data_IF_327347861966
#
_entry.id   IF_327347861966
#
_cell.length_a   1.000
_cell.length_b   1.000
_cell.length_c   1.000
_cell.angle_alpha   90.00
_cell.angle_beta   90.00
_cell.angle_gamma   90.00
#
_symmetry.space_group_name_H-M   'P 1'
#
loop_
_entity.id
_entity.type
_entity.pdbx_description
1 polymer ?
#
# COMPACT_ATOMS: atom_id res chain seq x y z
N UNK A 1 13.57 5.50 -8.05
CA UNK A 1 12.62 5.55 -9.22
C UNK A 1 13.67 7.04 -9.41
N UNK A 2 14.66 7.31 -8.55
CA UNK A 2 16.00 8.69 -8.88
C UNK A 2 16.91 7.81 -8.65
N UNK A 3 17.73 6.81 -9.06
CA UNK A 3 19.04 6.23 -8.24
C UNK A 3 20.18 7.30 -7.92
N UNK A 4 20.35 8.29 -8.51
CA UNK A 4 21.34 9.29 -8.63
C UNK A 4 20.99 10.27 -7.52
N UNK A 5 19.95 10.36 -7.14
CA UNK A 5 19.41 11.60 -6.22
C UNK A 5 20.09 10.90 -4.48
N UNK A 6 20.77 12.84 -3.80
CA UNK A 6 21.20 12.11 -2.64
C UNK A 6 19.65 12.22 -1.58
N UNK A 7 20.52 11.48 -0.76
CA UNK A 7 19.34 10.76 0.57
C UNK A 7 19.60 11.60 1.69
N UNK A 8 18.82 12.81 2.35
CA UNK A 8 19.10 13.62 3.57
C UNK A 8 17.86 12.71 4.95
N UNK A 9 18.69 11.55 5.93
CA UNK A 9 17.68 10.72 6.39
C UNK A 9 17.09 11.21 7.86
N UNK A 10 16.28 12.14 7.87
CA UNK A 10 15.28 12.63 9.10
C UNK A 10 14.66 11.39 10.18
N UNK A 11 15.54 11.23 11.08
CA UNK A 11 14.68 10.12 11.99
C UNK A 11 13.99 10.72 12.88
N UNK A 12 12.63 10.48 12.42
CA UNK A 12 11.58 11.03 13.32
C UNK A 12 10.16 10.02 14.25
N UNK A 13 10.34 8.73 13.46
CA UNK A 13 9.69 7.52 13.95
C UNK A 13 10.82 6.54 15.12
N UNK A 14 10.28 6.64 16.34
CA UNK A 14 10.49 5.40 17.35
C UNK A 14 10.26 4.67 17.97
N UNK A 15 11.01 3.39 18.67
CA UNK A 15 10.39 2.46 18.84
C UNK A 15 9.60 2.16 20.37
N UNK A 16 8.53 2.55 20.98
CA UNK A 16 7.67 2.77 21.67
C UNK A 16 6.45 1.06 22.27
N UNK A 17 7.57 0.65 23.06
CA UNK A 17 6.98 -1.08 23.23
C UNK A 17 6.79 -1.98 22.03
N UNK A 18 5.90 -2.44 21.56
CA UNK A 18 6.13 -3.22 20.03
C UNK A 18 5.37 -1.97 19.13
N UNK A 19 4.95 -0.88 19.20
CA UNK A 19 5.04 0.06 18.06
C UNK A 19 6.22 0.98 17.60
N UNK A 20 6.13 1.03 16.74
CA UNK A 20 6.98 2.80 16.57
C UNK A 20 5.81 3.57 16.23
N UNK A 21 6.44 4.88 17.29
CA UNK A 21 5.60 5.90 16.99
C UNK A 21 6.52 7.03 16.09
N UNK A 22 6.11 8.09 15.74
CA UNK A 22 6.53 9.39 15.25
C UNK A 22 5.48 10.36 15.73
N UNK A 23 6.11 11.20 17.15
CA UNK A 23 5.11 11.97 17.72
C UNK A 23 5.57 13.36 16.77
N UNK A 24 4.36 13.89 17.04
CA UNK A 24 4.17 15.32 16.65
C UNK A 24 5.21 16.43 16.72
N UNK A 25 5.72 16.17 17.92
CA UNK A 25 7.23 17.23 17.90
C UNK A 25 8.19 17.08 16.77
N UNK A 26 8.74 15.52 16.73
CA UNK A 26 9.81 15.09 16.38
C UNK A 26 9.22 15.05 14.81
N UNK A 27 8.30 15.04 14.40
CA UNK A 27 7.58 14.92 12.89
C UNK A 27 7.96 17.01 12.27
N UNK A 28 7.33 17.20 13.05
CA UNK A 28 7.74 19.04 13.31
C UNK A 28 9.29 19.29 12.67
N UNK A 29 9.86 18.67 13.81
CA UNK A 29 11.22 19.30 13.86
C UNK A 29 12.08 18.71 12.86
N UNK A 30 11.81 17.73 12.13
CA UNK A 30 11.94 16.25 11.06
C UNK A 30 11.77 17.50 9.83
N UNK A 31 10.81 18.43 9.78
CA UNK A 31 10.38 18.54 8.42
C UNK A 31 11.17 20.36 8.77
N UNK A 32 11.37 20.46 10.16
CA UNK A 32 11.85 21.94 10.09
C UNK A 32 13.68 22.18 9.71
N UNK A 33 14.22 21.05 10.28
CA UNK A 33 15.89 20.66 9.49
C UNK A 33 15.72 20.60 8.36
N UNK A 34 14.90 19.64 7.70
CA UNK A 34 15.04 19.42 5.66
C UNK A 34 14.76 20.70 5.10
N UNK A 35 13.87 21.70 5.77
CA UNK A 35 13.61 22.70 5.27
C UNK A 35 15.18 23.95 5.65
N UNK A 36 15.78 23.48 7.13
CA UNK A 36 16.75 24.36 6.94
C UNK A 36 18.02 24.05 6.21
N UNK A 37 17.85 22.54 6.18
CA UNK A 37 19.34 22.21 5.16
C UNK A 37 18.80 22.00 3.60
N UNK A 38 17.82 23.12 3.12
CA UNK A 38 17.35 23.46 1.85
C UNK A 38 16.88 21.84 0.44
N UNK A 39 16.18 20.92 1.30
CA UNK A 39 15.85 19.79 0.53
C UNK A 39 14.84 20.11 -0.74
N UNK A 40 15.22 19.40 -1.83
CA UNK A 40 14.31 19.27 -2.89
C UNK A 40 12.70 19.07 -2.38
N UNK A 41 12.67 17.91 -1.96
CA UNK A 41 11.24 17.11 -1.72
C UNK A 41 11.34 16.65 -0.03
N UNK A 42 10.01 16.51 0.32
CA UNK A 42 9.84 15.93 2.10
C UNK A 42 9.26 14.48 1.02
N UNK A 43 9.98 13.41 1.54
CA UNK A 43 9.12 11.99 1.09
C UNK A 43 8.61 11.12 2.36
N UNK A 44 7.24 11.67 2.99
CA UNK A 44 6.80 10.87 4.45
C UNK A 44 5.74 9.79 4.22
N UNK A 45 6.43 8.93 4.64
CA UNK A 45 5.58 7.61 4.68
C UNK A 45 4.74 7.59 6.23
N UNK A 46 4.38 8.76 6.15
CA UNK A 46 3.32 9.03 7.54
C UNK A 46 2.79 9.71 7.67
N UNK A 47 1.30 9.41 8.54
CA UNK A 47 0.25 10.06 8.19
C UNK A 47 -0.33 9.66 10.09
N UNK A 48 -1.99 9.94 10.29
CA UNK A 48 -2.37 10.02 10.76
C UNK A 48 -4.18 10.20 10.47
N UNK A 49 -4.93 9.36 11.26
CA UNK A 49 -6.44 9.74 11.05
C UNK A 49 -6.73 11.00 11.12
N UNK A 50 -7.82 11.68 9.87
CA UNK A 50 -8.11 13.04 9.86
C UNK A 50 -8.72 13.83 11.00
N UNK A 51 -7.53 14.82 10.68
CA UNK A 51 -8.09 15.61 12.00
C UNK A 51 -7.82 16.93 11.27
N UNK A 52 -8.06 18.35 12.16
CA UNK A 52 -7.88 19.61 11.76
C UNK A 52 -6.73 20.31 11.35
N UNK A 53 -6.45 20.92 9.82
CA UNK A 53 -5.09 21.34 9.38
C UNK A 53 -4.24 22.07 10.35
N UNK A 54 -4.74 22.25 11.31
CA UNK A 54 -3.76 23.80 12.41
C UNK A 54 -3.45 22.50 13.38
N UNK A 55 -4.18 21.49 13.57
CA UNK A 55 -3.51 20.54 15.01
C UNK A 55 -2.62 19.25 14.04
N UNK A 56 -2.58 18.95 12.53
CA UNK A 56 -1.96 18.16 12.11
C UNK A 56 -0.74 18.61 11.64
N UNK A 57 1.02 18.01 12.49
CA UNK A 57 2.12 18.59 12.49
C UNK A 57 2.70 18.38 10.96
N UNK A 58 2.10 17.35 9.94
CA UNK A 58 2.57 17.25 8.85
C UNK A 58 2.28 18.16 8.00
N UNK A 59 0.83 18.77 8.04
CA UNK A 59 0.35 19.84 7.35
C UNK A 59 1.07 20.80 7.62
N UNK A 60 1.02 21.40 8.96
CA UNK A 60 1.96 22.22 9.56
C UNK A 60 3.55 22.22 8.69
N UNK A 61 3.77 21.31 9.41
CA UNK A 61 5.58 21.26 8.83
C UNK A 61 5.20 21.45 7.06
N UNK A 62 4.30 20.69 6.32
CA UNK A 62 4.31 20.63 4.73
C UNK A 62 3.76 22.06 3.85
N UNK A 63 2.99 22.88 5.12
CA UNK A 63 2.97 24.14 4.56
C UNK A 63 3.72 25.26 4.78
N UNK A 64 5.09 25.40 5.19
CA UNK A 64 6.01 26.00 5.78
C UNK A 64 6.94 25.66 4.26
N UNK A 65 7.36 23.61 4.23
CA UNK A 65 8.46 23.59 3.25
C UNK A 65 7.45 23.97 1.47
N UNK A 66 6.80 23.96 2.00
CA UNK A 66 5.96 24.62 0.32
C UNK A 66 6.41 25.64 -0.14
N UNK A 67 6.20 26.50 0.78
CA UNK A 67 6.49 28.25 0.82
C UNK A 67 7.52 28.12 0.53
N UNK A 68 8.73 27.53 0.80
CA UNK A 68 10.18 27.53 0.53
C UNK A 68 10.77 26.84 -0.85
N UNK A 69 9.51 26.12 -1.35
CA UNK A 69 9.54 25.89 -2.73
C UNK A 69 10.24 24.21 -2.76
N UNK A 70 10.03 23.55 -1.62
CA UNK A 70 10.00 22.34 -1.42
C UNK A 70 8.62 21.24 -1.60
N UNK A 71 8.77 20.25 -2.31
CA UNK A 71 7.32 19.60 -2.68
C UNK A 71 7.42 18.61 -1.46
N UNK A 72 6.35 18.50 -0.73
CA UNK A 72 6.05 17.69 -0.09
C UNK A 72 5.09 16.62 -0.37
N UNK A 73 5.79 15.23 -0.34
CA UNK A 73 5.04 13.82 -0.90
C UNK A 73 4.64 13.02 0.55
N UNK A 74 3.30 12.92 0.83
CA UNK A 74 2.91 11.88 1.53
C UNK A 74 2.04 10.78 1.16
N UNK A 75 1.89 9.70 2.49
CA UNK A 75 0.79 8.68 1.77
C UNK A 75 -0.91 8.89 2.18
N UNK A 76 -1.14 8.22 1.64
CA UNK A 76 -2.74 8.59 1.96
C UNK A 76 -2.87 7.76 3.49
N UNK A 77 -2.50 6.69 3.83
CA UNK A 77 -2.78 5.86 4.97
C UNK A 77 -3.62 4.43 4.05
N UNK A 78 -3.35 3.88 5.16
CA UNK A 78 -3.50 2.30 4.84
C UNK A 78 -5.04 1.69 5.51
N UNK A 79 -5.91 2.88 5.49
CA UNK A 79 -7.14 2.48 6.47
C UNK A 79 -8.55 2.44 5.02
N UNK A 80 -8.03 1.84 3.96
CA UNK A 80 -9.14 1.30 3.05
C UNK A 80 -9.74 -0.02 3.92
N UNK A 81 -11.17 -0.06 3.23
CA UNK A 81 -12.06 0.28 2.44
C UNK A 81 -12.67 1.73 2.27
N UNK A 82 -12.50 1.97 4.29
CA UNK A 82 -13.25 3.19 4.82
C UNK A 82 -13.56 4.58 3.99
N UNK A 83 -14.75 5.05 3.38
CA UNK A 83 -14.66 6.58 3.07
C UNK A 83 -14.27 7.32 4.20
N UNK A 84 -13.50 8.55 3.83
CA UNK A 84 -12.97 9.10 3.89
C UNK A 84 -12.01 9.11 5.67
N UNK A 85 -11.53 7.84 5.32
CA UNK A 85 -10.30 7.38 5.80
C UNK A 85 -8.88 7.71 5.63
N UNK A 86 -8.46 8.81 4.80
CA UNK A 86 -7.16 8.91 4.15
C UNK A 86 -6.70 10.05 4.69
N UNK A 87 -5.31 10.13 5.22
CA UNK A 87 -4.47 10.91 5.74
C UNK A 87 -3.58 12.01 4.76
N UNK A 88 -2.91 12.97 5.57
CA UNK A 88 -2.35 13.63 4.75
C UNK A 88 -3.03 15.09 3.93
N UNK A 89 -4.14 15.20 3.98
CA UNK A 89 -5.80 15.85 2.80
C UNK A 89 -5.51 17.27 2.99
N UNK A 90 -4.02 17.59 2.86
CA UNK A 90 -4.10 19.23 3.03
C UNK A 90 -3.64 19.95 1.67
N UNK A 91 -4.72 20.04 1.12
CA UNK A 91 -4.47 20.79 -0.16
C UNK A 91 -2.96 21.01 -0.85
N UNK A 92 -1.98 21.35 -0.32
CA UNK A 92 -0.43 21.61 -0.55
C UNK A 92 0.42 20.23 -0.25
N UNK A 93 -0.13 19.19 0.16
CA UNK A 93 0.41 18.24 0.41
C UNK A 93 0.35 17.11 -1.26
N UNK A 94 0.92 16.75 -2.09
CA UNK A 94 0.93 15.50 -3.08
C UNK A 94 0.67 14.28 -2.34
N UNK A 95 -0.65 13.58 -1.82
CA UNK A 95 -1.06 12.32 -1.09
C UNK A 95 -0.94 11.49 -2.23
N UNK A 96 -0.26 10.00 -1.64
CA UNK A 96 0.12 9.13 -2.85
C UNK A 96 -1.33 8.02 -2.35
N UNK A 97 -2.20 7.44 -3.42
CA UNK A 97 -2.47 6.22 -2.52
C UNK A 97 -2.03 5.00 -3.23
N UNK A 98 -2.03 4.15 -2.87
CA UNK A 98 -1.76 2.50 -3.89
C UNK A 98 -2.17 1.86 -4.75
N UNK A 99 -1.83 1.42 -5.32
CA UNK A 99 -2.13 0.17 -6.48
C UNK A 99 -1.65 -0.89 -6.67
N UNK A 100 -2.13 -1.81 -7.55
CA UNK A 100 -1.00 -3.39 -7.64
C UNK A 100 -0.28 -3.17 -8.92
N UNK A 101 0.82 -4.14 -9.05
CA UNK A 101 1.72 -4.25 -10.09
C UNK A 101 0.92 -5.57 -10.82
N UNK A 102 1.25 -5.78 -12.37
CA UNK A 102 0.90 -6.86 -13.08
C UNK A 102 2.36 -7.40 -12.86
N UNK A 103 3.26 -7.81 -11.49
CA UNK A 103 4.01 -8.53 -11.16
C UNK A 103 3.03 -9.02 -10.02
N UNK A 104 3.64 -10.87 -9.92
CA UNK A 104 3.22 -11.49 -8.89
C UNK A 104 4.30 -12.53 -8.52
N UNK A 105 4.07 -13.14 -7.14
CA UNK A 105 4.62 -13.64 -6.58
C UNK A 105 4.20 -14.78 -6.10
N UNK A 106 4.13 -15.85 -7.21
CA UNK A 106 3.18 -17.04 -7.26
C UNK A 106 3.53 -18.22 -6.64
N UNK A 107 1.85 -18.24 -5.94
CA UNK A 107 2.20 -19.43 -4.81
C UNK A 107 0.45 -20.14 -5.20
N UNK A 108 0.56 -21.25 -5.49
CA UNK A 108 -0.46 -22.24 -6.40
C UNK A 108 -1.14 -23.13 -5.41
N UNK A 109 -2.34 -23.00 -4.98
CA UNK A 109 -2.76 -24.02 -4.01
C UNK A 109 -4.05 -24.70 -4.90
N UNK A 110 -3.50 -26.08 -5.15
CA UNK A 110 -4.46 -26.92 -5.67
C UNK A 110 -4.99 -28.28 -4.73
N UNK A 111 -6.31 -27.95 -4.57
CA UNK A 111 -7.36 -28.65 -3.59
C UNK A 111 -7.07 -30.71 -4.37
N UNK A 112 -7.78 -31.12 -3.56
CA UNK A 112 -7.96 -32.28 -3.88
C UNK A 112 -8.87 -33.09 -4.68
N UNK A 113 -9.87 -32.02 -5.11
CA UNK A 113 -10.92 -31.44 -6.03
C UNK A 113 -10.56 -31.47 -7.41
N UNK A 114 -9.14 -31.48 -7.24
CA UNK A 114 -8.69 -30.90 -8.87
C UNK A 114 -8.34 -28.78 -8.42
N UNK A 115 -9.27 -28.19 -8.27
CA UNK A 115 -9.25 -26.92 -8.60
C UNK A 115 -8.17 -26.22 -8.11
N UNK A 116 -7.55 -24.84 -8.83
CA UNK A 116 -6.13 -24.47 -8.45
C UNK A 116 -6.77 -23.16 -8.15
N UNK A 117 -6.18 -22.33 -7.48
CA UNK A 117 -6.21 -20.64 -6.70
C UNK A 117 -4.88 -20.41 -6.88
N UNK A 118 -4.59 -19.20 -6.85
CA UNK A 118 -3.49 -18.35 -7.24
C UNK A 118 -2.82 -17.02 -6.07
N UNK A 119 -2.47 -17.71 -5.24
CA UNK A 119 -2.47 -16.63 -4.04
C UNK A 119 -0.80 -16.12 -4.90
N UNK A 120 -0.44 -15.36 -3.56
CA UNK A 120 1.33 -14.72 -3.58
C UNK A 120 1.60 -15.01 -2.27
N UNK A 121 3.39 -15.91 -2.24
CA UNK A 121 4.33 -15.60 -1.37
C UNK A 121 5.36 -15.52 -1.68
N UNK A 122 6.81 -14.62 -1.05
CA UNK A 122 7.86 -14.24 -1.40
C UNK A 122 8.84 -15.60 -0.52
N UNK A 123 8.51 -16.59 0.47
CA UNK A 123 8.53 -17.94 0.92
C UNK A 123 8.36 -19.19 -0.42
N UNK A 124 9.17 -19.12 -1.12
CA UNK A 124 9.21 -20.03 -2.53
C UNK A 124 10.17 -21.54 -2.49
N UNK A 125 9.73 -22.49 -1.31
CA UNK A 125 10.96 -23.49 -1.05
C UNK A 125 10.08 -24.53 -2.25
N UNK A 126 11.30 -25.58 -2.61
CA UNK A 126 10.60 -26.39 -3.16
C UNK A 126 9.38 -27.35 -2.30
N UNK A 127 8.84 -27.48 -3.13
CA UNK A 127 7.70 -28.06 -2.59
C UNK A 127 7.39 -29.21 -3.43
N UNK A 128 6.87 -30.56 -3.04
CA UNK A 128 5.78 -31.45 -4.43
C UNK A 128 4.49 -31.12 -4.27
N UNK A 129 4.03 -31.80 -5.46
CA UNK A 129 2.42 -31.68 -5.16
C UNK A 129 1.85 -32.61 -4.62
N UNK A 130 2.39 -32.86 -3.30
CA UNK A 130 2.08 -33.94 -2.52
C UNK A 130 0.68 -32.83 -1.66
N UNK A 131 -0.23 -33.73 -1.87
CA UNK A 131 -1.75 -33.01 -1.30
C UNK A 131 -1.56 -33.91 0.15
N UNK A 132 -1.98 -32.73 1.51
CA UNK A 132 -1.90 -32.60 2.81
C UNK A 132 -3.56 -32.62 3.13
N UNK A 133 -3.53 -33.20 4.23
CA UNK A 133 -5.16 -32.68 5.11
C UNK A 133 -4.85 -31.32 5.39
N UNK A 134 -6.31 -30.33 5.26
CA UNK A 134 -6.77 -29.73 5.36
C UNK A 134 -7.27 -29.63 7.19
N UNK A 135 -6.94 -28.26 7.72
CA UNK A 135 -7.32 -28.34 9.37
C UNK A 135 -8.19 -26.41 9.23
N UNK A 136 -9.01 -26.40 9.52
CA UNK A 136 -9.03 -24.90 9.88
C UNK A 136 -9.67 -24.81 11.52
N UNK A 137 -9.16 -23.88 12.55
CA UNK A 137 -9.34 -23.67 13.29
C UNK A 137 -10.20 -23.15 13.64
N UNK A 138 -10.57 -22.42 12.74
CA UNK A 138 -11.94 -21.16 12.38
C UNK A 138 -13.14 -21.73 13.06
N UNK A 139 -13.33 -22.67 12.66
CA UNK A 139 -14.63 -23.33 12.68
C UNK A 139 -15.25 -23.23 14.16
N UNK A 140 -14.13 -22.69 15.35
CA UNK A 140 -14.33 -22.16 16.70
C UNK A 140 -15.46 -20.66 16.35
N UNK A 141 -15.03 -20.52 15.54
CA UNK A 141 -15.30 -18.51 15.42
C UNK A 141 -14.52 -17.76 16.18
N UNK A 142 -14.05 -17.76 16.76
CA UNK A 142 -13.40 -17.39 17.46
C UNK A 142 -12.31 -16.09 17.45
N UNK A 143 -11.90 -15.00 17.24
CA UNK A 143 -11.02 -13.99 16.65
C UNK A 143 -9.88 -14.21 16.47
N UNK A 144 -9.35 -15.20 17.63
CA UNK A 144 -7.85 -15.77 17.49
C UNK A 144 -7.78 -17.24 16.85
N UNK A 145 -8.62 -17.94 16.80
CA UNK A 145 -8.81 -19.18 15.59
C UNK A 145 -9.14 -18.90 14.11
N UNK A 146 -9.97 -17.75 13.72
CA UNK A 146 -10.37 -17.01 12.49
C UNK A 146 -8.59 -16.60 12.03
N UNK A 147 -7.98 -16.06 13.15
CA UNK A 147 -6.40 -15.59 12.61
C UNK A 147 -5.20 -16.17 12.97
N UNK A 148 -5.32 -17.09 13.56
CA UNK A 148 -4.52 -18.45 13.76
C UNK A 148 -3.43 -17.51 14.91
N UNK A 149 -3.87 -16.82 15.63
CA UNK A 149 -3.49 -16.09 16.88
C UNK A 149 -2.96 -16.73 17.99
N UNK A 150 -1.52 -16.61 18.66
CA UNK A 150 -0.62 -17.43 19.77
C UNK A 150 -1.84 -18.26 20.50
N UNK A 151 -1.70 -19.30 20.93
CA UNK A 151 -2.73 -20.72 21.37
C UNK A 151 -4.09 -20.82 21.16
N UNK A 152 -4.39 -20.42 19.68
CA UNK A 152 -5.69 -21.00 19.13
C UNK A 152 -5.56 -22.48 17.85
N UNK A 153 -4.51 -23.15 17.96
CA UNK A 153 -4.09 -24.78 17.47
C UNK A 153 -4.54 -25.40 18.88
N UNK A 154 -5.09 -25.03 19.90
CA UNK A 154 -5.03 -26.00 21.15
C UNK A 154 -6.55 -26.96 20.87
N UNK A 155 -6.32 -27.67 21.32
CA UNK A 155 -8.08 -28.50 21.15
C UNK A 155 -7.52 -29.21 19.33
N UNK A 156 -7.14 -29.08 18.21
CA UNK A 156 -6.53 -29.09 16.65
C UNK A 156 -5.30 -29.90 16.10
N UNK A 157 -5.17 -31.38 15.72
CA UNK A 157 -4.87 -31.96 14.89
C UNK A 157 -3.92 -31.57 14.18
N UNK A 158 -3.43 -30.64 13.95
CA UNK A 158 -2.45 -29.72 12.78
C UNK A 158 -1.54 -30.41 12.58
N UNK A 159 -0.70 -31.41 12.91
CA UNK A 159 0.18 -31.83 12.84
C UNK A 159 1.15 -32.32 11.66
N UNK A 160 1.44 -31.95 10.43
CA UNK A 160 1.56 -32.44 9.10
C UNK A 160 0.97 -31.92 8.02
N UNK A 161 -0.51 -30.96 8.43
CA UNK A 161 -1.15 -30.41 7.92
C UNK A 161 -0.80 -29.42 7.19
N UNK A 162 -2.22 -28.58 6.55
CA UNK A 162 -2.40 -27.15 5.98
C UNK A 162 -3.02 -26.51 6.37
N UNK A 163 -3.23 -25.58 7.12
CA UNK A 163 -3.70 -24.68 8.22
C UNK A 163 -4.32 -23.73 7.49
N UNK A 164 -6.27 -23.40 7.48
CA UNK A 164 -6.55 -22.55 7.31
C UNK A 164 -6.58 -20.94 8.17
N UNK A 165 -6.16 -19.83 7.64
CA UNK A 165 -6.12 -18.54 8.51
C UNK A 165 -6.33 -17.47 7.78
N UNK A 166 -7.40 -16.99 8.61
CA UNK A 166 -7.87 -15.65 7.69
C UNK A 166 -6.81 -14.36 7.76
N UNK A 167 -6.68 -13.50 7.93
CA UNK A 167 -6.17 -12.28 7.58
C UNK A 167 -6.77 -11.73 9.13
N UNK A 168 -5.53 -10.43 9.60
CA UNK A 168 -6.26 -9.60 10.72
C UNK A 168 -5.66 -9.59 11.69
N UNK A 169 -5.69 -9.25 12.62
CA UNK A 169 -4.99 -9.09 14.05
C UNK A 169 -3.69 -9.23 14.16
N UNK A 170 -3.35 -10.38 13.84
CA UNK A 170 -1.50 -10.55 14.07
C UNK A 170 -1.12 -10.47 12.44
N UNK A 171 0.42 -10.41 12.44
CA UNK A 171 1.29 -10.21 10.96
C UNK A 171 1.21 -12.02 10.42
N UNK A 172 1.26 -11.86 9.37
CA UNK A 172 0.61 -12.99 8.29
C UNK A 172 1.99 -13.98 8.57
N UNK A 173 3.24 -13.74 8.47
CA UNK A 173 4.52 -14.18 9.39
C UNK A 173 4.25 -14.93 10.64
N UNK A 174 3.93 -13.87 11.70
CA UNK A 174 3.84 -14.58 13.15
C UNK A 174 2.67 -15.63 12.74
N UNK A 175 1.53 -15.39 12.41
CA UNK A 175 1.17 -16.78 12.23
C UNK A 175 1.43 -17.99 11.57
N UNK A 176 2.43 -17.81 10.50
CA UNK A 176 3.20 -18.34 10.65
C UNK A 176 4.04 -19.53 11.26
N UNK A 177 4.55 -18.86 12.21
CA UNK A 177 5.18 -19.33 13.48
C UNK A 177 4.61 -20.39 14.22
N UNK A 178 3.80 -19.74 14.60
CA UNK A 178 2.50 -20.08 15.19
C UNK A 178 1.90 -21.81 14.82
N UNK A 179 1.21 -21.86 13.23
CA UNK A 179 1.13 -22.73 12.65
C UNK A 179 2.46 -23.96 12.79
N UNK A 180 3.61 -23.56 12.42
CA UNK A 180 5.23 -23.75 12.14
C UNK A 180 5.52 -24.56 13.91
N UNK A 181 5.06 -23.97 14.89
CA UNK A 181 5.55 -24.63 16.14
C UNK A 181 4.59 -25.59 17.21
N UNK A 182 3.05 -25.43 16.36
CA UNK A 182 2.22 -26.65 16.41
C UNK A 182 2.40 -27.53 15.20
N UNK A 183 3.03 -28.13 14.68
CA UNK A 183 3.75 -28.88 13.52
C UNK A 183 3.24 -28.71 12.27
N UNK A 184 2.35 -27.68 12.12
CA UNK A 184 1.75 -27.97 10.91
C UNK A 184 3.11 -27.60 9.38
N UNK A 185 2.61 -28.51 8.43
CA UNK A 185 2.97 -28.32 7.15
C UNK A 185 3.11 -27.14 6.55
N UNK A 186 2.19 -26.46 6.40
CA UNK A 186 1.94 -25.27 5.58
C UNK A 186 0.97 -24.37 6.02
N UNK A 187 0.12 -23.20 5.59
CA UNK A 187 -0.91 -22.40 5.80
C UNK A 187 -1.36 -21.83 4.47
N UNK A 188 -2.53 -21.56 4.27
CA UNK A 188 -3.04 -20.65 3.66
C UNK A 188 -3.33 -19.61 4.32
N UNK A 189 -3.24 -18.70 3.51
CA UNK A 189 -3.52 -17.24 4.40
C UNK A 189 -4.88 -16.45 3.59
N UNK A 190 -6.11 -16.44 4.21
CA UNK A 190 -7.44 -16.12 3.52
C UNK A 190 -7.77 -14.64 3.46
N UNK A 191 -8.36 -14.08 2.52
CA UNK A 191 -8.56 -12.51 2.88
C UNK A 191 -9.88 -12.50 3.20
N UNK A 192 -10.22 -11.61 3.96
CA UNK A 192 -11.32 -11.43 4.48
C UNK A 192 -12.28 -10.84 3.36
N UNK A 193 -13.53 -10.16 3.64
CA UNK A 193 -14.64 -9.52 2.52
C UNK A 193 -13.97 -8.28 1.71
N UNK A 194 -13.54 -7.89 3.11
CA UNK A 194 -12.88 -5.83 2.94
C UNK A 194 -11.89 -5.92 2.06
N UNK A 195 -10.93 -6.71 1.97
CA UNK A 195 -9.77 -7.24 1.60
C UNK A 195 -10.12 -7.40 0.08
N UNK A 196 -10.78 -8.11 -0.77
CA UNK A 196 -11.19 -8.55 -1.72
C UNK A 196 -10.54 -8.92 -2.36
N UNK A 197 -9.36 -8.53 -3.30
CA UNK A 197 -8.71 -9.41 -3.91
C UNK A 197 -7.03 -8.79 -3.74
N UNK A 198 -6.45 -7.99 -2.85
CA UNK A 198 -5.26 -7.58 -2.60
C UNK A 198 -4.54 -8.51 -1.56
N UNK A 199 -3.45 -9.04 -2.42
CA UNK A 199 -2.91 -10.05 -1.82
C UNK A 199 -1.38 -10.04 -1.23
N UNK A 200 -0.50 -10.55 -0.02
CA UNK A 200 0.53 -9.98 -0.02
C UNK A 200 2.28 -10.98 -0.63
N UNK A 201 2.83 -11.32 -0.45
CA UNK A 201 3.74 -11.99 -0.94
C UNK A 201 4.38 -11.82 -0.05
N UNK A 202 4.32 -11.99 1.59
CA UNK A 202 5.17 -12.12 2.43
C UNK A 202 5.91 -13.17 2.28
N UNK A 203 7.65 -13.15 3.45
CA UNK A 203 8.44 -13.83 3.28
C UNK A 203 8.49 -15.20 4.50
N UNK A 204 6.85 -16.05 4.62
CA UNK A 204 6.65 -16.27 5.34
C UNK A 204 7.97 -18.03 6.18
N UNK A 205 7.47 -18.20 7.20
CA UNK A 205 8.17 -19.34 7.33
C UNK A 205 8.26 -20.72 7.51
N UNK A 206 7.26 -20.90 6.60
CA UNK A 206 6.83 -22.12 6.28
C UNK A 206 6.28 -22.54 4.85
N UNK A 207 5.94 -23.29 4.00
CA UNK A 207 5.03 -23.03 2.75
C UNK A 207 3.87 -22.26 2.96
N UNK A 208 3.42 -20.95 2.16
CA UNK A 208 1.91 -20.74 2.05
C UNK A 208 1.86 -20.17 1.47
N UNK A 209 0.48 -19.77 0.72
CA UNK A 209 -0.30 -18.65 -0.69
C UNK A 209 -1.05 -18.21 0.52
N UNK A 210 -1.18 -17.09 0.44
CA UNK A 210 -2.30 -15.77 0.35
C UNK A 210 -3.25 -15.53 -0.60
N UNK A 211 -4.68 -16.35 -0.34
CA UNK A 211 -5.36 -16.04 -1.74
C UNK A 211 -6.11 -14.80 -1.02
N UNK A 212 -6.96 -14.30 -2.51
CA UNK A 212 -7.87 -13.52 -2.21
C UNK A 212 -8.89 -13.98 -1.81
N UNK A 213 -10.08 -12.93 -1.13
CA UNK A 213 -11.44 -13.07 -0.88
C UNK A 213 -12.29 -14.45 -1.36
N UNK A 214 -12.63 -14.21 -2.95
CA UNK A 214 -13.07 -14.77 -3.89
C UNK A 214 -12.61 -16.51 -3.70
N UNK A 215 -11.14 -16.53 -4.01
CA UNK A 215 -10.36 -17.81 -3.45
C UNK A 215 -11.01 -18.69 -1.80
N UNK A 216 -10.76 -17.44 -1.15
CA UNK A 216 -10.97 -18.20 0.07
C UNK A 216 -12.28 -18.83 0.53
N UNK A 217 -13.40 -18.33 -0.06
CA UNK A 217 -14.65 -18.79 -0.05
C UNK A 217 -14.76 -20.03 -0.74
N UNK A 218 -14.45 -20.00 -1.62
CA UNK A 218 -14.36 -21.48 -2.70
C UNK A 218 -13.82 -22.13 -1.94
N UNK A 219 -12.39 -22.16 -1.21
CA UNK A 219 -12.09 -22.93 -0.53
C UNK A 219 -12.32 -23.66 0.72
N UNK A 220 -12.73 -22.41 1.91
CA UNK A 220 -13.83 -22.65 2.97
C UNK A 220 -14.94 -23.85 2.24
N UNK A 221 -15.35 -23.39 1.61
CA UNK A 221 -16.76 -23.93 0.55
C UNK A 221 -16.23 -25.77 0.46
N UNK A 222 -15.65 -25.76 -0.31
CA UNK A 222 -14.67 -27.37 -0.64
C UNK A 222 -14.30 -28.08 0.76
N UNK A 223 -13.89 -26.91 1.61
CA UNK A 223 -13.70 -27.85 2.91
C UNK A 223 -14.92 -27.88 3.80
N UNK A 224 -15.70 -27.38 3.70
CA UNK A 224 -16.65 -28.21 4.30
C UNK A 224 -17.91 -28.96 3.33
N UNK A 225 -17.27 -29.20 2.38
CA UNK A 225 -17.75 -30.04 1.36
C UNK A 225 -17.54 -31.59 1.42
N UNK A 226 -16.66 -32.42 1.76
CA UNK A 226 -16.27 -32.98 2.08
C UNK A 226 -15.50 -33.70 3.33
N UNK A 227 -15.85 -34.70 4.04
CA UNK A 227 -14.85 -35.38 4.87
C UNK A 227 -13.40 -35.03 5.55
N UNK A 228 -12.95 -35.53 4.07
CA UNK A 228 -11.20 -35.81 3.89
C UNK A 228 -10.35 -34.67 3.14
N UNK A 229 -10.66 -32.86 3.37
CA UNK A 229 -10.15 -32.31 2.72
C UNK A 229 -8.71 -32.06 2.60
N UNK A 230 -8.23 -31.55 1.32
CA UNK A 230 -6.61 -31.85 0.85
C UNK A 230 -6.63 -31.32 0.43
N UNK A 231 -5.20 -30.02 0.36
CA UNK A 231 -4.16 -29.29 -0.40
C UNK A 231 -3.11 -29.65 -0.68
N UNK A 232 -2.07 -29.47 -1.56
CA UNK A 232 -0.92 -28.45 -1.50
C UNK A 232 -0.61 -27.45 -2.39
N UNK A 233 0.45 -26.94 -2.17
CA UNK A 233 0.80 -25.75 -2.62
C UNK A 233 2.21 -25.81 -3.28
N UNK A 234 1.99 -25.00 -4.01
CA UNK A 234 3.28 -25.14 -5.35
C UNK A 234 3.64 -23.92 -5.76
N UNK A 235 4.81 -23.59 -5.79
CA UNK A 235 5.69 -22.12 -6.14
C UNK A 235 6.12 -21.74 -7.49
N UNK A 236 5.52 -20.84 -8.58
CA UNK A 236 6.32 -20.72 -9.66
C UNK A 236 7.20 -19.57 -9.97
N UNK A 237 7.55 -18.96 -9.15
CA UNK A 237 8.66 -17.70 -8.94
C UNK A 237 7.46 -16.98 -9.32
N UNK A 238 8.22 -15.59 -10.00
CA UNK A 238 7.82 -14.26 -10.06
C UNK A 238 7.20 -14.67 -11.59
N UNK A 239 5.73 -14.48 -11.86
CA UNK A 239 5.03 -14.10 -12.94
C UNK A 239 4.41 -12.70 -13.47
N UNK A 240 4.60 -12.38 -14.74
CA UNK A 240 3.87 -11.30 -15.01
C UNK A 240 2.54 -11.78 -15.42
N UNK A 241 1.37 -11.31 -14.40
CA UNK A 241 -0.24 -11.63 -15.09
C UNK A 241 -0.78 -10.37 -15.07
N UNK A 242 -1.32 -9.90 -16.22
CA UNK A 242 -1.96 -9.08 -16.86
C UNK A 242 -3.44 -8.08 -16.41
N UNK A 243 -4.50 -9.48 -16.03
CA UNK A 243 -5.89 -8.98 -16.54
C UNK A 243 -6.37 -7.90 -15.61
N UNK A 244 -5.44 -7.45 -14.25
CA UNK A 244 -6.50 -6.36 -13.86
C UNK A 244 -5.37 -5.35 -13.23
N UNK A 245 -4.36 -5.10 -13.66
CA UNK A 245 -3.03 -4.26 -13.44
C UNK A 245 -3.03 -2.86 -14.19
N UNK A 246 -2.54 -2.15 -13.62
CA UNK A 246 -3.20 -1.78 -12.12
C UNK A 246 -4.49 -1.48 -11.43
N UNK A 247 -4.65 -1.85 -10.27
CA UNK A 247 -5.88 -1.65 -9.78
C UNK A 247 -5.76 -1.00 -8.23
N UNK A 248 -6.21 -0.35 -7.91
CA UNK A 248 -6.29 0.16 -6.62
C UNK A 248 -6.58 -0.41 -5.39
N UNK A 249 -5.41 -0.87 -4.56
CA UNK A 249 -5.38 -1.68 -3.28
C UNK A 249 -6.36 -1.71 -2.63
N UNK A 250 -7.08 -2.74 -2.24
CA UNK A 250 -8.10 -2.98 -1.06
C UNK A 250 -8.05 -1.75 0.69
N UNK A 251 -6.40 -1.54 1.16
CA UNK A 251 -6.18 -0.80 2.12
C UNK A 251 -5.83 0.97 1.74
N UNK A 252 -5.65 1.02 0.42
CA UNK A 252 -5.71 2.55 -0.08
C UNK A 252 -6.35 3.23 0.76
N UNK A 253 -6.29 4.14 1.44
CA UNK A 253 -7.02 5.05 2.08
C UNK A 253 -7.91 5.57 1.50
N UNK A 254 -9.26 6.53 1.07
CA UNK A 254 -10.35 6.86 0.48
C UNK A 254 -10.26 7.85 0.52
N UNK A 255 -10.93 8.82 -0.36
CA UNK A 255 -11.92 10.23 0.44
C UNK A 255 -13.06 9.90 0.27
N UNK A 256 -14.52 11.78 0.16
CA UNK A 256 -13.21 12.24 0.22
C UNK A 256 -12.83 12.84 1.46
N UNK A 257 -11.71 14.11 1.74
CA UNK A 257 -11.51 14.79 2.94
C UNK A 257 -12.47 15.61 3.49
N UNK A 258 -12.76 15.56 4.82
CA UNK A 258 -13.88 16.05 5.78
C UNK A 258 -13.39 17.35 6.10
N UNK A 259 -12.33 17.70 5.43
CA UNK A 259 -11.17 18.63 6.31
C UNK A 259 -11.06 19.86 5.54
N UNK A 260 -10.49 19.56 4.61
CA UNK A 260 -9.89 20.53 3.71
C UNK A 260 -10.75 21.36 2.67
N UNK A 261 -11.79 21.56 3.35
CA UNK A 261 -12.67 22.55 2.25
C UNK A 261 -13.38 21.98 0.78
N UNK A 262 -13.35 20.68 0.92
CA UNK A 262 -13.47 19.96 -0.76
C UNK A 262 -12.78 19.88 -1.68
N UNK A 263 -11.80 20.01 -1.69
CA UNK A 263 -10.69 19.26 -2.23
C UNK A 263 -10.06 18.17 -2.89
N UNK A 264 -10.39 17.51 -3.92
CA UNK A 264 -10.32 16.00 -3.99
C UNK A 264 -9.17 14.94 -3.80
N UNK A 265 -9.35 14.16 -2.64
CA UNK A 265 -8.00 13.32 -2.34
C UNK A 265 -8.17 11.61 -2.56
N UNK A 266 -7.21 11.14 -2.56
CA UNK A 266 -5.82 11.30 -2.78
C UNK A 266 -5.66 12.00 -4.15
N UNK A 267 -4.18 12.73 -4.54
CA UNK A 267 -4.04 13.16 -5.54
C UNK A 267 -4.12 12.35 -6.96
N UNK A 268 -2.88 11.40 -6.53
CA UNK A 268 -2.58 10.64 -7.30
C UNK A 268 -2.73 8.78 -6.87
N UNK A 269 -2.45 7.94 -7.31
CA UNK A 269 -2.39 6.37 -6.95
C UNK A 269 -1.07 5.62 -7.38
N UNK A 270 -0.12 5.13 -7.14
CA UNK A 270 1.26 4.43 -7.26
C UNK A 270 1.16 3.24 -7.14
N UNK A 271 1.75 2.31 -8.18
CA UNK A 271 2.01 0.57 -8.16
C UNK A 271 2.41 0.36 -6.77
N UNK A 272 2.63 -0.27 -5.55
CA UNK A 272 3.02 -0.41 -4.52
C UNK A 272 2.34 -1.50 -3.60
N UNK A 273 1.89 -2.49 -4.07
CA UNK A 273 1.96 -3.72 -3.86
C UNK A 273 3.16 -4.75 -3.81
N UNK A 274 3.47 -5.49 -2.89
CA UNK A 274 4.73 -6.63 -2.89
C UNK A 274 5.77 -5.60 -3.62
N UNK A 275 6.39 -4.49 -3.17
CA UNK A 275 7.72 -4.16 -3.59
C UNK A 275 8.85 -4.49 -2.89
N UNK A 276 9.77 -5.00 -3.45
CA UNK A 276 11.02 -5.23 -2.70
C UNK A 276 11.98 -4.28 -2.92
N UNK A 277 12.43 -3.79 -1.52
CA UNK A 277 13.16 -2.90 -0.80
C UNK A 277 14.41 -3.24 -0.27
N UNK A 278 15.43 -2.50 0.38
CA UNK A 278 16.57 -2.61 0.88
C UNK A 278 15.66 -2.66 2.41
N UNK A 279 16.30 -4.00 3.17
CA UNK A 279 16.02 -4.29 4.42
C UNK A 279 17.12 -4.63 5.93
N UNK A 280 17.22 -4.04 6.58
CA UNK A 280 18.47 -3.71 7.52
C UNK A 280 18.89 -5.48 8.04
N UNK A 281 17.81 -6.42 8.14
CA UNK A 281 18.11 -7.91 8.15
C UNK A 281 17.30 -8.89 7.28
N UNK A 282 17.56 -10.27 7.69
CA UNK A 282 17.21 -11.24 6.63
C UNK A 282 15.90 -11.56 6.99
N UNK A 283 15.04 -11.75 6.09
CA UNK A 283 13.37 -12.14 6.59
C UNK A 283 13.19 -13.72 6.10
N UNK A 284 12.39 -14.40 6.48
CA UNK A 284 11.94 -15.96 6.45
C UNK A 284 13.22 -16.84 6.62
N UNK A 285 13.36 -18.00 6.60
CA UNK A 285 14.01 -19.15 6.14
C UNK A 285 15.40 -18.75 5.05
N UNK A 286 16.21 -19.05 5.23
CA UNK A 286 17.81 -18.80 4.44
C UNK A 286 17.46 -19.74 3.02
N UNK A 287 16.91 -18.73 1.88
CA UNK A 287 17.04 -19.82 0.69
C UNK A 287 18.14 -20.79 0.03
N UNK A 288 19.21 -19.68 0.11
CA UNK A 288 20.66 -20.40 0.18
C UNK A 288 21.83 -20.71 1.13
N UNK A 289 21.81 -21.54 2.16
CA UNK A 289 22.63 -21.94 3.25
C UNK A 289 24.09 -21.75 2.65
N UNK A 290 24.18 -22.14 1.52
CA UNK A 290 25.91 -22.17 1.22
C UNK A 290 26.02 -20.88 0.51
N UNK A 291 25.80 -20.16 0.50
CA UNK A 291 25.80 -18.54 -0.12
C UNK A 291 25.04 -17.62 0.66
N UNK A 292 25.73 -17.16 1.90
CA UNK A 292 25.73 -16.15 2.84
C UNK A 292 25.10 -15.13 2.01
N UNK A 293 24.53 -14.41 1.65
CA UNK A 293 24.48 -12.76 0.89
C UNK A 293 24.45 -11.79 2.00
N UNK A 294 25.12 -10.90 2.45
CA UNK A 294 25.39 -9.60 3.15
C UNK A 294 24.10 -8.56 2.98
N UNK A 295 23.56 -8.76 1.42
CA UNK A 295 22.52 -7.84 1.37
C UNK A 295 21.20 -8.15 1.82
N UNK A 296 20.58 -7.49 2.01
CA UNK A 296 18.58 -7.97 2.82
C UNK A 296 17.89 -7.51 2.01
N UNK A 297 16.51 -7.65 1.93
CA UNK A 297 15.67 -7.13 1.18
C UNK A 297 14.34 -7.88 1.36
N UNK A 298 13.26 -7.13 1.60
CA UNK A 298 11.58 -7.06 2.00
C UNK A 298 10.86 -6.73 0.76
N UNK A 299 9.61 -7.50 0.59
CA UNK A 299 8.78 -7.45 -0.18
C UNK A 299 7.64 -6.83 1.05
N UNK A 300 7.12 -6.10 0.70
CA UNK A 300 6.59 -5.00 1.39
C UNK A 300 5.15 -4.27 0.56
N UNK A 301 3.93 -3.93 1.29
CA UNK A 301 3.04 -3.61 0.72
C UNK A 301 2.41 -2.20 1.46
N UNK A 302 1.63 -0.90 0.45
CA UNK A 302 1.21 -0.12 1.87
C UNK A 302 1.06 1.10 0.64
N UNK A 303 0.96 2.86 0.90
CA UNK A 303 0.91 4.05 0.58
C UNK A 303 1.98 4.21 1.03
N UNK A 304 2.99 3.70 2.18
CA UNK A 304 3.95 4.24 2.33
C UNK A 304 5.56 3.85 1.30
N UNK A 305 4.68 2.85 0.72
CA UNK A 305 5.87 2.35 -0.55
C UNK A 305 5.17 3.63 -1.81
N UNK A 306 4.18 3.88 -1.88
CA UNK A 306 3.29 4.69 -2.87
C UNK A 306 4.52 6.07 -3.02
N UNK A 307 4.44 6.61 -1.81
CA UNK A 307 5.28 8.00 -1.65
C UNK A 307 6.18 8.21 -2.13
N UNK A 308 7.19 7.27 -1.81
CA UNK A 308 8.99 7.53 -2.31
C UNK A 308 8.95 7.03 -3.74
N UNK A 309 8.23 6.57 -4.17
CA UNK A 309 8.25 6.49 -5.57
C UNK A 309 7.59 7.80 -6.48
N UNK A 310 6.70 8.30 -6.09
CA UNK A 310 6.04 9.92 -6.73
C UNK A 310 7.14 10.83 -6.31
N UNK A 311 8.22 10.87 -4.91
CA UNK A 311 8.78 11.49 -4.43
C UNK A 311 10.17 11.37 -5.50
N UNK A 312 10.49 9.89 -5.69
CA UNK A 312 11.70 10.12 -6.31
C UNK A 312 11.04 10.38 -7.98
N UNK A 313 10.42 10.64 -8.55
CA UNK A 313 9.82 10.98 -9.97
C UNK A 313 9.69 12.18 -9.78
N UNK A 314 9.06 12.90 -8.47
CA UNK A 314 9.49 14.73 -8.15
C UNK A 314 10.59 15.18 -8.70
N UNK A 315 11.84 14.13 -8.08
CA UNK A 315 12.83 14.61 -7.92
C UNK A 315 13.76 14.51 -9.32
N UNK A 316 13.02 13.63 -10.46
CA UNK A 316 13.50 13.46 -11.90
C UNK A 316 12.76 15.22 -12.30
N UNK A 317 11.46 15.51 -11.93
CA UNK A 317 11.00 16.54 -12.39
C UNK A 317 11.78 18.02 -12.40
N UNK A 318 11.96 17.85 -10.70
CA UNK A 318 12.77 19.14 -10.55
C UNK A 318 14.04 19.18 -11.26
N UNK A 319 15.10 18.19 -11.30
CA UNK A 319 15.71 18.27 -11.89
C UNK A 319 16.23 18.84 -13.25
N UNK A 320 14.91 18.39 -14.11
CA UNK A 320 14.45 18.75 -15.74
C UNK A 320 14.22 19.84 -15.77
N UNK A 321 13.44 20.30 -14.51
CA UNK A 321 12.25 21.71 -14.18
C UNK A 321 12.87 22.76 -13.08
N UNK A 322 13.92 23.22 -12.81
CA UNK A 322 14.43 23.31 -11.17
C UNK A 322 13.93 24.86 -10.51
N UNK A 323 12.69 25.77 -11.71
CA UNK A 323 12.25 26.73 -11.13
C UNK A 323 10.33 25.83 -11.59
N UNK A 324 10.25 25.39 -11.53
CA UNK A 324 8.92 24.97 -10.94
C UNK A 324 8.62 24.67 -9.91
N UNK A 325 7.28 25.86 -9.50
CA UNK A 325 6.73 25.86 -8.40
C UNK A 325 6.26 24.25 -7.82
N UNK A 326 5.92 23.79 -6.19
CA UNK A 326 5.47 22.45 -6.00
C UNK A 326 4.07 22.37 -6.78
N UNK A 327 3.10 23.49 -6.74
CA UNK A 327 2.11 22.93 -7.38
C UNK A 327 2.34 23.31 -9.16
N UNK A 328 3.42 23.46 -9.45
CA UNK A 328 3.31 23.01 -10.57
C UNK A 328 3.55 22.02 -10.76
N UNK A 329 4.70 21.19 -10.03
CA UNK A 329 5.24 20.04 -10.30
C UNK A 329 3.66 18.97 -9.71
N UNK A 330 3.11 19.07 -8.75
CA UNK A 330 1.70 18.36 -8.44
C UNK A 330 0.77 18.68 -9.67
N UNK A 331 0.73 19.02 -9.91
CA UNK A 331 -0.04 19.69 -11.28
C UNK A 331 0.39 18.81 -12.27
N UNK A 332 1.47 18.82 -13.27
CA UNK A 332 2.10 17.81 -13.83
C UNK A 332 1.72 16.55 -13.67
N UNK A 333 2.38 15.90 -12.51
CA UNK A 333 2.10 14.69 -12.04
C UNK A 333 0.76 14.21 -12.19
N UNK A 334 -0.60 15.26 -11.69
CA UNK A 334 -1.93 14.85 -12.09
C UNK A 334 -2.60 14.56 -13.05
N UNK A 335 -2.35 15.75 -14.12
CA UNK A 335 -3.21 16.06 -15.51
C UNK A 335 -2.65 15.11 -16.46
N UNK A 336 -1.17 14.68 -16.15
CA UNK A 336 -0.89 13.20 -17.29
C UNK A 336 -1.02 12.05 -16.44
N UNK A 337 -1.63 12.04 -15.33
CA UNK A 337 -2.01 10.11 -14.83
C UNK A 337 -2.59 10.30 -15.95
N UNK A 338 -2.57 8.77 -15.96
CA UNK A 338 -3.66 7.91 -16.53
C UNK A 338 -4.88 7.38 -15.48
N UNK A 339 -5.96 6.83 -16.06
CA UNK A 339 -7.17 6.98 -15.61
C UNK A 339 -7.65 5.39 -15.83
N UNK A 340 -7.17 4.44 -16.98
CA UNK A 340 -7.17 3.44 -17.13
C UNK A 340 -5.83 2.19 -17.04
N UNK A 341 -6.54 0.93 -17.20
CA UNK A 341 -5.40 -0.37 -16.96
C UNK A 341 -4.86 -0.59 -17.98
N UNK A 342 -4.32 -1.53 -18.36
CA UNK A 342 -3.46 -2.04 -19.68
C UNK A 342 -4.72 -2.24 -20.87
N UNK A 343 -5.85 -2.49 -20.37
CA UNK A 343 -7.05 -3.22 -21.23
C UNK A 343 -7.46 -1.90 -21.59
N UNK A 344 -7.26 -1.31 -20.95
CA UNK A 344 -7.97 0.55 -21.48
C UNK A 344 -9.07 0.36 -21.28
N UNK A 345 -9.30 -0.32 -19.62
CA UNK A 345 -10.70 -0.10 -18.97
C UNK A 345 -10.72 0.79 -17.85
N UNK A 346 -11.10 1.48 -16.95
CA UNK A 346 -11.04 2.04 -15.96
C UNK A 346 -10.59 1.29 -14.99
N UNK A 347 -9.59 2.06 -14.21
CA UNK A 347 -8.79 1.20 -12.96
C UNK A 347 -9.81 1.28 -12.16
N UNK A 348 -9.78 -0.17 -11.81
CA UNK A 348 -10.58 -1.32 -10.94
C UNK A 348 -10.37 -0.95 -9.53
N UNK A 349 -11.11 -1.01 -7.95
CA UNK A 349 -10.25 -1.36 -6.74
C UNK A 349 -10.83 -2.44 -6.57
N UNK A 350 -9.36 -3.44 -6.42
CA UNK A 350 -9.56 -4.69 -5.59
C UNK A 350 -10.69 -4.89 -4.39
N UNK A 351 -11.47 -4.08 -3.81
CA UNK A 351 -12.47 -4.13 -2.85
C UNK A 351 -13.82 -4.37 -3.60
N UNK A 352 -14.00 -3.83 -4.41
CA UNK A 352 -15.28 -3.98 -5.25
C UNK A 352 -15.59 -5.48 -5.55
N UNK A 353 -14.93 -6.14 -5.23
CA UNK A 353 -15.31 -7.64 -5.62
C UNK A 353 -15.83 -8.73 -4.38
N UNK A 354 -16.65 -7.53 -3.50
CA UNK A 354 -17.56 -8.01 -2.57
C UNK A 354 -18.59 -8.70 -3.12
N UNK A 355 -18.46 -10.47 -2.73
CA UNK A 355 -19.81 -10.79 -3.13
C UNK A 355 -21.17 -10.23 -3.04
N UNK A 356 -22.01 -9.91 -3.35
CA UNK A 356 -23.37 -9.31 -2.74
C UNK A 356 -24.26 -9.72 -1.72
N UNK A 357 -23.74 -11.04 -1.29
CA UNK A 357 -24.57 -11.66 -0.15
C UNK A 357 -23.86 -11.91 0.92
N UNK A 358 -22.65 -11.29 1.37
CA UNK A 358 -22.38 -11.80 2.68
C UNK A 358 -23.05 -10.30 3.87
N UNK A 359 -23.87 -10.73 4.95
CA UNK A 359 -24.19 -9.94 5.52
C UNK A 359 -23.48 -9.06 5.96
N UNK A 360 -21.73 -9.22 5.82
CA UNK A 360 -20.68 -8.40 6.94
C UNK A 360 -20.22 -7.46 5.75
N UNK A 361 -20.52 -7.21 4.11
CA UNK A 361 -20.01 -6.14 3.54
C UNK A 361 -20.79 -4.87 3.56
N UNK A 362 -20.06 -3.65 4.03
CA UNK A 362 -20.63 -2.51 4.33
C UNK A 362 -20.05 -1.69 2.88
N UNK A 363 -21.21 -1.37 1.62
CA UNK A 363 -21.78 -0.85 0.74
C UNK A 363 -20.48 -0.29 0.45
N UNK A 364 -19.69 -0.45 -0.68
CA UNK A 364 -18.51 0.34 -1.12
C UNK A 364 -19.81 1.15 -2.26
N UNK A 365 -19.30 2.52 -2.42
CA UNK A 365 -19.47 3.26 -3.42
C UNK A 365 -18.50 4.03 -3.74
N UNK A 366 -18.78 4.21 -5.15
CA UNK A 366 -17.93 3.86 -6.41
C UNK A 366 -17.81 5.92 -7.05
N UNK A 367 -17.62 6.67 -5.63
CA UNK A 367 -17.69 7.88 -6.63
C UNK A 367 -16.45 8.38 -6.65
N UNK A 368 -15.21 7.58 -7.10
CA UNK A 368 -13.74 8.32 -7.08
C UNK A 368 -13.19 7.19 -8.12
N UNK A 369 -12.69 7.83 -9.61
CA UNK A 369 -11.75 7.22 -10.02
C UNK A 369 -10.41 7.57 -9.56
N UNK A 370 -9.76 6.89 -9.74
CA UNK A 370 -8.22 6.69 -9.97
C UNK A 370 -7.27 7.21 -10.70
N UNK A 371 -6.54 7.99 -10.19
CA UNK A 371 -5.83 8.37 -11.50
C UNK A 371 -4.17 8.13 -11.07
N UNK A 372 -3.48 7.02 -11.69
CA UNK A 372 -2.32 6.47 -11.65
C UNK A 372 -0.82 7.15 -12.41
N UNK A 373 0.04 7.23 -11.73
CA UNK A 373 0.87 7.24 -12.84
C UNK A 373 1.81 6.65 -13.38
N UNK A 374 2.20 6.33 -14.31
CA UNK A 374 2.98 5.68 -15.47
C UNK A 374 4.19 5.85 -15.25
N UNK A 375 5.03 4.29 -15.16
CA UNK A 375 6.23 4.28 -14.99
C UNK A 375 7.29 4.61 -16.30
N UNK A 376 6.35 4.81 -17.58
CA UNK A 376 6.52 5.04 -18.72
C UNK A 376 6.63 6.65 -19.22
N UNK A 377 6.45 7.40 -18.13
CA UNK A 377 6.94 9.48 -18.14
C UNK A 377 8.76 9.27 -18.06
N UNK A 378 8.79 8.99 -17.79
CA UNK A 378 10.71 8.73 -17.39
C UNK A 378 10.76 8.89 -18.78
N UNK A 379 10.25 8.39 -20.02
CA UNK A 379 11.12 8.32 -21.54
C UNK A 379 9.98 9.52 -22.65
N UNK A 380 9.47 10.51 -22.02
CA UNK A 380 9.20 11.68 -22.63
C UNK A 380 8.49 12.98 -22.14
N UNK A 381 9.84 13.53 -21.95
CA UNK A 381 9.62 14.91 -21.35
C UNK A 381 8.67 15.87 -21.94
N UNK A 382 8.70 16.13 -23.87
CA UNK A 382 8.25 16.68 -24.43
C UNK A 382 6.62 17.08 -24.23
N UNK A 383 5.84 15.83 -23.57
CA UNK A 383 4.32 16.40 -23.38
C UNK A 383 4.06 17.19 -22.29
N UNK A 384 5.11 17.35 -21.11
CA UNK A 384 5.06 17.75 -19.77
C UNK A 384 5.06 19.50 -19.97
N UNK A 385 5.66 20.14 -20.75
CA UNK A 385 5.93 21.30 -20.81
C UNK A 385 4.75 22.21 -21.28
N UNK A 386 3.80 21.50 -22.18
CA UNK A 386 2.95 22.30 -22.83
C UNK A 386 1.35 22.65 -21.84
N UNK A 387 1.32 21.61 -20.97
CA UNK A 387 0.06 21.78 -19.99
C UNK A 387 0.16 22.42 -18.38
N UNK A 388 1.70 22.51 -18.46
CA UNK A 388 1.86 23.41 -17.46
C UNK A 388 2.19 24.74 -17.45
N UNK A 389 1.66 25.47 -18.48
CA UNK A 389 1.77 26.80 -18.46
C UNK A 389 0.35 27.79 -18.53
N UNK A 390 -0.70 27.10 -18.16
CA UNK A 390 -1.81 27.32 -17.92
C UNK A 390 -2.12 27.83 -16.20
N UNK A 391 -1.31 26.90 -15.58
CA UNK A 391 -1.70 27.68 -13.90
C UNK A 391 -0.24 28.41 -12.91
N UNK A 392 0.40 28.30 -13.94
CA UNK A 392 1.43 29.30 -13.51
C UNK A 392 0.88 30.85 -13.19
N UNK A 393 0.11 31.27 -14.08
CA UNK A 393 -0.66 32.33 -14.63
C UNK A 393 -1.68 32.89 -13.51
N UNK A 394 -1.81 32.24 -12.27
CA UNK A 394 -2.70 32.09 -11.17
C UNK A 394 -2.22 32.45 -10.08
N UNK A 395 -0.85 32.00 -9.75
CA UNK A 395 -0.72 32.08 -8.86
C UNK A 395 0.36 33.42 -8.45
N UNK A 396 0.71 33.94 -9.66
CA UNK A 396 1.34 35.27 -9.83
C UNK A 396 0.47 36.49 -10.08
N UNK A 397 -0.94 36.66 -9.71
CA UNK A 397 -1.69 37.62 -9.52
C UNK A 397 -1.89 37.86 -8.16
N UNK A 398 -0.99 38.17 -6.99
CA UNK A 398 -0.95 38.91 -5.64
C UNK A 398 -0.74 40.46 -5.79
N UNK A 399 -1.10 40.68 -6.25
CA UNK A 399 -1.70 42.87 -5.82
C UNK A 399 -1.60 42.82 -4.47
N UNK A 400 -0.94 43.77 -3.91
CA UNK A 400 -0.91 43.97 -2.69
C UNK A 400 -2.04 45.05 -2.46
N UNK A 401 -3.05 44.50 -1.54
CA UNK A 401 -3.52 45.51 -0.67
C UNK A 401 -3.29 46.58 -0.15
N UNK A 402 -2.53 47.95 -0.55
CA UNK A 402 -2.17 49.13 0.15
C UNK A 402 -2.18 50.21 -0.78
N UNK A 403 -3.39 50.70 -1.10
CA UNK A 403 -4.02 52.22 -1.41
C UNK A 403 -5.17 52.46 -1.59
N UNK A 404 -5.78 53.35 -1.36
CA UNK A 404 -7.21 53.81 -1.53
C UNK A 404 -8.28 53.53 -0.84
N UNK A 405 -8.01 53.58 1.03
CA UNK A 405 -8.96 54.29 1.37
C UNK A 405 -8.87 55.82 1.35
N UNK A 406 -9.19 56.88 0.28
CA UNK A 406 -8.99 58.41 0.43
C UNK A 406 -9.95 58.29 -0.52
N UNK A 407 -11.38 58.45 -0.84
CA UNK A 407 -11.97 59.45 -1.79
C UNK A 407 -13.81 59.58 -0.70
N UNK A 408 -14.00 59.79 -0.08
CA UNK A 408 -15.62 60.32 -0.26
C UNK A 408 -16.19 61.64 -0.46
N UNK A 409 -16.75 62.11 -1.10
CA UNK A 409 -17.27 63.76 -1.41
C UNK A 409 -18.41 63.59 -0.24
N UNK A 410 -18.46 65.19 0.59
CA UNK A 410 -19.53 65.33 1.02
C UNK A 410 -21.01 64.72 1.22
#
# INVERSE_FOLDING_TARGET
>A
MAPRAHLAIYKVSFKKGKKSTAESSDTLKGIDEAIRDHVDILSMSLGSGPKPLYEDSIAIGSFAAMKTGIVPVAAAGNNGTFKSMLSNDAPWILTVGASTTDRRMRAVVKLGNGEKYYGESAYQPDTSDTQLPLVYPGVKKTQETLSCQAGSMQGFDVKGKIVLCGTGHTDNTEKGEVVKKAGGAGMIVMNQPWQGNTTNADAHVIPTSHVSFKDAWDILTYFESTANPTASITFEGTKVVAPLSPAVSDFSSRGPSLINGGIIKPDIVAPRVNVLAAWPFQLGPNPSPTTPTSKTFRFASGTSMATPHVAGIVALLKNSHPKRSPAAIKSALMTTAYVKDREGKPIADQADGVAPHSPWAPGISTQWQPMILASSMISNTTTMSTTCVALDTLTNKSQPLSAALNSAPR
#
